data_IF_354080761956
#
_entry.id   IF_354080761956
#
_cell.length_a   1.000
_cell.length_b   1.000
_cell.length_c   1.000
_cell.angle_alpha   90.00
_cell.angle_beta   90.00
_cell.angle_gamma   90.00
#
_symmetry.space_group_name_H-M   'P 1'
#
loop_
_entity.id
_entity.type
_entity.pdbx_description
1 polymer ?
#
# COMPACT_ATOMS: atom_id res chain seq x y z
N UNK A 1 -55.82 -14.28 52.95
CA UNK A 1 -54.85 -14.74 51.69
C UNK A 1 -54.21 -13.87 50.80
N UNK A 2 -52.89 -13.46 51.24
CA UNK A 2 -52.58 -12.11 50.04
C UNK A 2 -51.68 -13.07 49.01
N UNK A 3 -52.21 -12.92 47.79
CA UNK A 3 -51.13 -13.47 46.80
C UNK A 3 -50.03 -12.55 46.27
N UNK A 4 -49.27 -12.40 46.58
CA UNK A 4 -47.70 -11.71 46.30
C UNK A 4 -47.05 -11.96 45.02
N UNK A 5 -47.47 -11.35 43.64
CA UNK A 5 -47.48 -11.70 42.48
C UNK A 5 -46.29 -11.34 42.57
N UNK A 6 -45.30 -12.02 42.33
CA UNK A 6 -43.58 -12.37 41.62
C UNK A 6 -43.41 -11.70 40.86
N UNK A 7 -42.97 -10.19 40.09
CA UNK A 7 -42.97 -9.87 38.68
C UNK A 7 -41.73 -10.50 38.53
N UNK A 8 -41.24 -11.28 37.85
CA UNK A 8 -39.93 -11.35 37.58
C UNK A 8 -39.58 -10.59 36.04
N UNK A 9 -38.97 -9.71 36.79
CA UNK A 9 -38.24 -8.25 35.77
C UNK A 9 -37.15 -9.42 35.04
N UNK A 10 -37.37 -9.65 33.50
CA UNK A 10 -36.83 -10.27 32.96
C UNK A 10 -35.71 -9.25 32.31
N UNK A 11 -34.85 -8.85 33.20
CA UNK A 11 -34.05 -7.86 32.43
C UNK A 11 -33.56 -8.65 30.97
N UNK A 12 -34.40 -8.34 30.00
CA UNK A 12 -33.95 -8.32 28.37
C UNK A 12 -32.74 -7.51 28.17
N UNK A 13 -31.25 -7.73 28.05
CA UNK A 13 -29.95 -7.07 27.87
C UNK A 13 -29.94 -7.26 26.52
N UNK A 14 -30.16 -6.15 25.88
CA UNK A 14 -29.86 -6.37 24.76
C UNK A 14 -28.94 -6.81 23.99
N UNK A 15 -29.14 -8.04 23.20
CA UNK A 15 -27.25 -8.87 22.94
C UNK A 15 -26.60 -7.66 22.34
N UNK A 16 -25.26 -7.35 22.17
CA UNK A 16 -24.18 -6.90 21.40
C UNK A 16 -24.79 -6.82 19.87
N UNK A 17 -24.99 -6.47 19.14
CA UNK A 17 -25.23 -6.35 17.51
C UNK A 17 -23.71 -6.88 16.95
N UNK A 18 -23.77 -7.43 16.45
CA UNK A 18 -22.62 -8.38 15.86
C UNK A 18 -22.05 -8.17 14.32
N UNK A 19 -21.05 -7.00 14.00
CA UNK A 19 -20.31 -6.70 12.69
C UNK A 19 -19.71 -7.95 12.19
N UNK A 20 -20.05 -7.30 10.81
CA UNK A 20 -19.53 -8.49 9.69
C UNK A 20 -18.07 -7.47 9.13
N UNK A 21 -16.83 -7.81 9.16
CA UNK A 21 -15.68 -6.95 8.47
C UNK A 21 -15.29 -7.83 7.62
N UNK A 22 -14.75 -7.99 6.20
CA UNK A 22 -14.47 -8.55 5.52
C UNK A 22 -14.22 -7.83 3.91
N UNK A 23 -12.99 -8.75 3.23
CA UNK A 23 -12.57 -8.10 1.83
C UNK A 23 -12.21 -9.20 1.31
N UNK A 24 -11.37 -8.98 0.04
CA UNK A 24 -10.79 -9.91 -0.48
C UNK A 24 -9.18 -8.81 -0.94
N UNK A 25 -8.31 -10.12 -0.68
CA UNK A 25 -6.86 -9.01 -0.53
C UNK A 25 -6.46 -9.57 -2.42
N UNK A 26 -6.21 -8.85 -3.19
CA UNK A 26 -5.19 -8.99 -4.41
C UNK A 26 -4.14 -8.50 -4.74
N UNK A 27 -3.32 -8.84 -5.40
CA UNK A 27 -2.22 -8.06 -6.17
C UNK A 27 -2.39 -7.89 -7.67
N UNK A 28 -1.66 -6.27 -7.77
CA UNK A 28 -2.16 -5.73 -8.99
C UNK A 28 -3.34 -5.33 -9.62
N UNK A 29 -4.42 -5.48 -8.81
CA UNK A 29 -5.85 -5.25 -9.38
C UNK A 29 -6.42 -6.65 -9.42
N UNK A 30 -6.09 -8.06 -9.86
CA UNK A 30 -5.98 -8.58 -10.42
C UNK A 30 -6.10 -9.81 -10.00
N UNK A 31 -4.98 -10.32 -9.79
CA UNK A 31 -4.90 -12.11 -8.47
C UNK A 31 -5.12 -11.70 -7.35
N UNK A 32 -5.73 -13.05 -6.98
CA UNK A 32 -6.10 -12.85 -5.38
C UNK A 32 -4.37 -13.70 -4.77
N UNK A 33 -4.92 -13.24 -3.26
CA UNK A 33 -3.65 -13.33 -2.96
C UNK A 33 -3.97 -14.12 -1.67
N UNK A 34 -3.75 -15.78 -1.32
CA UNK A 34 -3.67 -16.47 -0.31
C UNK A 34 -2.45 -16.17 0.97
N UNK A 35 -3.45 -16.67 1.94
CA UNK A 35 -2.16 -16.53 3.49
C UNK A 35 -1.84 -15.33 3.48
N UNK A 36 -2.29 -14.28 3.04
CA UNK A 36 -2.09 -12.45 3.43
C UNK A 36 -2.44 -12.61 5.15
N UNK A 37 -1.92 -12.61 5.81
CA UNK A 37 -2.03 -12.08 7.40
C UNK A 37 -3.05 -10.46 7.01
N UNK A 38 -3.75 -11.14 7.79
CA UNK A 38 -4.63 -9.81 7.46
C UNK A 38 -4.83 -9.20 9.54
N UNK A 39 -5.20 -8.20 9.88
CA UNK A 39 -5.18 -7.69 11.32
C UNK A 39 -6.33 -6.74 11.37
N UNK A 40 -6.97 -6.90 12.49
CA UNK A 40 -8.05 -5.99 12.81
C UNK A 40 -7.60 -5.14 13.70
N UNK A 41 -7.86 -3.62 13.68
CA UNK A 41 -7.57 -3.01 15.11
C UNK A 41 -8.36 -1.89 15.51
N UNK A 42 -8.59 -1.89 16.67
CA UNK A 42 -9.98 -0.40 17.22
C UNK A 42 -9.03 0.27 17.85
N UNK A 43 -9.86 1.55 18.23
CA UNK A 43 -9.53 2.37 19.17
C UNK A 43 -10.66 2.17 19.61
N UNK A 44 -11.06 2.20 21.38
CA UNK A 44 -12.10 1.80 22.51
C UNK A 44 -12.05 3.16 23.42
N UNK A 45 -13.17 3.26 23.35
CA UNK A 45 -13.92 4.30 24.35
C UNK A 45 -13.10 3.70 26.07
N UNK A 46 -12.49 4.03 26.56
CA UNK A 46 -12.08 3.72 27.71
C UNK A 46 -12.29 4.61 29.16
N UNK A 47 -12.98 4.55 30.13
CA UNK A 47 -13.15 5.25 31.15
C UNK A 47 -14.18 6.84 30.88
N UNK A 48 -14.49 6.86 29.35
CA UNK A 48 -15.32 8.20 28.68
C UNK A 48 -13.91 8.90 27.99
N UNK A 49 -12.79 8.09 28.29
CA UNK A 49 -11.83 8.92 27.62
C UNK A 49 -11.24 8.14 26.06
N UNK A 50 -10.93 8.81 25.48
CA UNK A 50 -10.41 8.67 23.77
C UNK A 50 -9.21 7.61 24.04
N UNK A 51 -8.63 6.41 23.99
CA UNK A 51 -7.45 5.77 23.69
C UNK A 51 -7.02 6.19 22.11
N UNK A 52 -6.14 7.21 22.27
CA UNK A 52 -5.45 7.75 20.87
C UNK A 52 -4.84 6.83 20.30
N UNK A 53 -4.70 5.25 20.71
CA UNK A 53 -3.69 4.42 20.52
C UNK A 53 -4.28 3.38 19.43
N UNK A 54 -4.30 2.82 18.53
CA UNK A 54 -5.21 1.61 17.93
C UNK A 54 -4.12 0.26 18.37
N UNK A 55 -5.17 -0.94 19.02
CA UNK A 55 -4.73 -1.96 19.06
C UNK A 55 -4.77 -2.87 18.36
N UNK A 56 -4.69 -4.18 18.59
CA UNK A 56 -4.99 -4.85 17.60
C UNK A 56 -6.48 -5.86 18.20
N UNK A 57 -7.41 -5.81 17.62
CA UNK A 57 -8.68 -6.66 18.56
C UNK A 57 -8.39 -8.34 17.53
N UNK A 58 -8.28 -8.16 16.92
CA UNK A 58 -8.42 -9.70 15.93
C UNK A 58 -7.22 -9.71 14.69
N UNK A 59 -6.82 -11.23 14.21
CA UNK A 59 -6.09 -11.22 13.43
C UNK A 59 -6.62 -12.89 12.69
N UNK A 60 -6.31 -12.85 11.22
CA UNK A 60 -6.80 -13.86 10.61
C UNK A 60 -5.87 -13.98 9.17
N UNK A 61 -6.02 -14.78 8.32
CA UNK A 61 -5.52 -15.00 7.19
C UNK A 61 -6.10 -15.02 5.96
N UNK A 62 -6.10 -14.42 4.77
CA UNK A 62 -7.06 -14.62 3.82
C UNK A 62 -7.28 -16.02 3.01
N UNK A 63 -7.85 -16.84 2.59
CA UNK A 63 -8.04 -17.99 1.50
C UNK A 63 -7.27 -17.91 0.46
N UNK A 64 -8.07 -18.93 -0.50
CA UNK A 64 -7.34 -19.65 -1.68
C UNK A 64 -7.94 -18.75 -2.81
N UNK A 65 -8.84 -17.76 -2.63
CA UNK A 65 -9.80 -16.89 -3.15
C UNK A 65 -9.46 -15.49 -2.64
N UNK A 66 -8.36 -15.42 -1.95
CA UNK A 66 -8.27 -14.20 -1.06
C UNK A 66 -8.88 -13.72 -0.31
N UNK A 67 -9.92 -14.16 -0.11
CA UNK A 67 -11.05 -13.49 1.22
C UNK A 67 -10.71 -13.97 2.33
N UNK A 68 -11.12 -12.94 3.29
CA UNK A 68 -10.90 -12.91 4.84
C UNK A 68 -12.50 -12.24 5.75
N UNK A 69 -12.42 -12.63 6.92
CA UNK A 69 -13.69 -11.94 7.66
C UNK A 69 -13.43 -12.03 9.06
N UNK A 70 -13.91 -11.34 9.66
CA UNK A 70 -13.84 -10.67 10.87
C UNK A 70 -15.24 -11.01 11.48
N UNK A 71 -15.47 -11.66 12.66
CA UNK A 71 -16.96 -11.37 12.95
C UNK A 71 -17.00 -11.04 15.03
N UNK A 72 -17.17 -9.78 15.20
CA UNK A 72 -17.22 -8.97 16.08
C UNK A 72 -18.38 -8.52 17.03
N UNK A 73 -18.81 -8.79 18.49
CA UNK A 73 -19.73 -7.96 18.76
C UNK A 73 -19.31 -6.34 18.78
N UNK A 74 -20.06 -5.55 19.06
CA UNK A 74 -20.61 -3.86 18.80
C UNK A 74 -20.23 -3.85 20.92
N UNK A 75 -19.09 -3.02 20.72
CA UNK A 75 -18.69 -2.62 21.53
C UNK A 75 -18.48 -1.46 21.78
N UNK A 76 -18.87 -0.76 21.41
CA UNK A 76 -18.79 0.77 21.42
C UNK A 76 -17.39 1.41 20.73
N UNK A 77 -17.26 0.28 19.61
CA UNK A 77 -15.28 0.99 18.88
C UNK A 77 -16.05 1.95 18.51
N UNK A 78 -15.00 2.94 18.02
CA UNK A 78 -15.27 4.28 16.87
C UNK A 78 -14.31 4.18 15.88
N UNK A 79 -12.99 3.93 16.07
CA UNK A 79 -12.33 3.98 14.69
C UNK A 79 -11.78 2.20 14.67
N UNK A 80 -11.60 1.93 12.94
CA UNK A 80 -11.37 0.84 12.96
C UNK A 80 -10.49 0.68 11.62
N UNK A 81 -9.13 0.16 11.82
CA UNK A 81 -8.53 0.00 11.00
C UNK A 81 -7.59 -1.32 10.20
N UNK A 82 -8.01 -1.75 9.24
CA UNK A 82 -7.71 -3.71 8.41
C UNK A 82 -5.80 -3.14 8.30
N UNK A 83 -4.82 -3.94 8.72
CA UNK A 83 -3.62 -3.91 7.77
C UNK A 83 -3.90 -5.35 7.28
N UNK A 84 -3.41 -5.32 6.09
CA UNK A 84 -2.91 -6.66 5.39
C UNK A 84 -1.35 -6.58 4.82
N UNK A 85 -0.99 -7.99 5.06
CA UNK A 85 0.19 -7.78 5.15
C UNK A 85 0.99 -9.22 4.69
N UNK A 86 1.64 -9.56 3.36
CA UNK A 86 2.47 -10.75 3.41
C UNK A 86 3.89 -10.70 3.37
N UNK A 87 4.61 -11.65 3.51
CA UNK A 87 5.84 -11.72 2.97
C UNK A 87 6.40 -11.46 1.63
N UNK A 88 7.38 -10.41 1.72
CA UNK A 88 7.76 -9.87 0.44
C UNK A 88 6.93 -8.75 -0.42
N UNK A 89 5.74 -8.21 0.50
CA UNK A 89 4.95 -7.50 -0.14
C UNK A 89 4.45 -6.08 0.67
N UNK A 90 4.63 -5.28 0.20
CA UNK A 90 4.29 -3.77 0.75
C UNK A 90 3.26 -4.16 1.23
N UNK A 91 2.39 -3.10 2.65
CA UNK A 91 1.82 -3.64 3.64
C UNK A 91 0.94 -2.75 3.18
N UNK A 92 -0.73 -2.99 2.84
CA UNK A 92 -1.32 -1.79 2.60
C UNK A 92 -2.76 -1.69 4.06
N UNK A 93 -3.14 -0.71 4.40
CA UNK A 93 -3.80 -0.06 5.04
C UNK A 93 -4.95 1.01 4.60
N UNK A 94 -5.87 0.30 5.50
CA UNK A 94 -7.24 1.48 5.76
C UNK A 94 -8.24 1.56 6.96
N UNK A 95 -8.20 2.96 6.99
CA UNK A 95 -9.15 3.40 8.58
C UNK A 95 -10.58 3.49 7.99
N UNK A 96 -11.50 3.13 8.94
CA UNK A 96 -13.01 3.50 8.56
C UNK A 96 -13.97 3.32 9.90
N UNK A 97 -14.94 3.93 10.18
CA UNK A 97 -15.52 3.84 11.15
C UNK A 97 -16.96 3.26 10.79
N UNK A 98 -17.99 3.48 12.36
CA UNK A 98 -18.98 2.85 12.01
C UNK A 98 -19.78 3.51 11.09
N UNK A 99 -19.76 4.62 10.01
CA UNK A 99 -20.57 5.09 9.01
C UNK A 99 -20.11 4.84 7.90
N UNK A 100 -19.11 3.86 7.59
CA UNK A 100 -18.59 3.43 6.90
C UNK A 100 -19.44 1.99 6.33
N UNK A 101 -20.39 1.33 7.65
CA UNK A 101 -20.62 0.12 7.59
C UNK A 101 -22.04 0.07 6.16
N UNK A 102 -22.91 -0.65 6.18
CA UNK A 102 -23.97 -1.03 5.07
C UNK A 102 -25.09 -2.11 6.04
N UNK A 103 -25.36 -0.94 7.22
CA UNK A 103 -26.12 -1.89 8.45
C UNK A 103 -24.74 -2.41 9.22
N UNK A 104 -24.90 -3.52 9.41
CA UNK A 104 -23.92 -4.35 10.22
C UNK A 104 -22.66 -4.84 9.48
N UNK A 105 -22.73 -4.59 8.00
CA UNK A 105 -22.00 -5.18 7.11
C UNK A 105 -20.56 -4.12 6.52
N UNK A 106 -19.31 -4.55 6.60
CA UNK A 106 -18.31 -3.89 6.19
C UNK A 106 -17.88 -4.51 4.61
N UNK A 107 -17.34 -4.10 3.93
CA UNK A 107 -16.47 -4.83 2.70
C UNK A 107 -15.47 -3.55 2.32
N UNK A 108 -14.36 -4.51 1.70
CA UNK A 108 -13.61 -3.43 1.06
C UNK A 108 -12.07 -4.10 0.63
N UNK A 109 -11.86 -4.34 -0.67
CA UNK A 109 -11.01 -4.52 -1.69
C UNK A 109 -9.38 -3.76 -1.18
N UNK A 110 -8.60 -5.10 -1.05
CA UNK A 110 -7.16 -4.56 -0.93
C UNK A 110 -6.38 -4.87 -1.93
N UNK A 111 -5.20 -4.06 -2.27
CA UNK A 111 -4.20 -4.15 -3.18
C UNK A 111 -3.36 -4.07 -2.30
N UNK A 112 -2.23 -5.76 -2.50
CA UNK A 112 -0.63 -5.35 -2.22
C UNK A 112 -0.21 -5.48 -3.05
N UNK A 113 1.28 -4.61 -3.33
CA UNK A 113 1.93 -4.95 -4.68
C UNK A 113 3.35 -5.87 -3.85
N UNK A 114 4.32 -6.94 -4.68
CA UNK A 114 5.35 -7.66 -4.31
C UNK A 114 6.33 -6.32 -4.58
N UNK A 115 7.37 -6.68 -3.49
CA UNK A 115 8.72 -5.61 -3.63
C UNK A 115 9.49 -5.76 -4.94
N UNK A 116 9.91 -4.70 -5.73
CA UNK A 116 10.91 -4.91 -6.71
C UNK A 116 11.67 -3.79 -6.41
N UNK A 117 12.88 -3.91 -7.55
CA UNK A 117 14.10 -2.47 -7.22
C UNK A 117 14.37 -2.33 -8.60
N UNK A 118 14.74 -0.84 -9.05
CA UNK A 118 15.11 -0.76 -10.26
C UNK A 118 16.17 0.42 -10.19
N UNK A 119 17.87 -0.56 -10.61
CA UNK A 119 18.34 -0.05 -10.71
C UNK A 119 19.04 0.72 -11.78
N UNK A 120 18.81 1.77 -11.57
CA UNK A 120 19.02 2.75 -13.13
C UNK A 120 20.95 3.20 -12.90
N UNK A 121 21.55 2.91 -14.50
CA UNK A 121 22.51 3.29 -14.27
C UNK A 121 22.73 4.26 -15.41
N UNK A 122 23.76 6.11 -15.10
CA UNK A 122 23.73 7.21 -15.63
C UNK A 122 25.26 6.82 -15.78
N UNK A 123 25.32 7.01 -17.13
CA UNK A 123 26.65 7.20 -18.19
C UNK A 123 26.62 8.06 -18.75
N UNK A 124 27.63 9.58 -18.91
CA UNK A 124 28.29 10.40 -20.23
C UNK A 124 28.89 9.69 -20.73
N UNK A 125 28.52 8.43 -22.08
CA UNK A 125 29.42 7.37 -22.57
C UNK A 125 30.22 8.34 -23.74
N UNK A 126 29.59 9.31 -23.64
CA UNK A 126 30.35 10.33 -25.54
C UNK A 126 30.26 11.62 -25.23
N UNK A 127 31.27 11.94 -24.17
CA UNK A 127 31.30 13.11 -23.44
C UNK A 127 31.68 14.08 -24.73
N UNK A 128 31.33 16.00 -24.74
CA UNK A 128 31.47 16.83 -25.71
C UNK A 128 32.25 17.69 -24.75
N UNK A 129 31.39 18.38 -23.71
CA UNK A 129 31.99 19.08 -22.98
C UNK A 129 31.56 19.37 -21.21
N UNK A 130 31.15 20.33 -20.82
CA UNK A 130 30.96 20.23 -19.10
C UNK A 130 29.31 20.46 -19.23
N UNK A 131 28.75 20.78 -20.79
CA UNK A 131 28.07 21.56 -20.50
C UNK A 131 26.63 20.44 -21.10
N UNK A 132 27.50 19.32 -20.93
CA UNK A 132 26.59 17.35 -21.58
C UNK A 132 25.36 17.68 -20.53
N UNK A 133 23.94 17.32 -20.42
CA UNK A 133 23.57 16.78 -19.76
C UNK A 133 22.43 16.20 -19.58
N UNK A 134 21.91 15.24 -18.69
CA UNK A 134 20.66 14.21 -19.38
C UNK A 134 20.10 14.26 -17.91
N UNK A 135 18.79 14.20 -18.24
CA UNK A 135 17.88 14.45 -17.24
C UNK A 135 16.90 13.32 -17.16
N UNK A 136 16.57 12.52 -16.34
CA UNK A 136 15.12 11.18 -16.38
C UNK A 136 14.35 11.80 -14.91
N UNK A 137 13.10 10.85 -15.69
CA UNK A 137 11.73 11.14 -14.68
C UNK A 137 11.36 9.88 -14.95
N UNK A 138 11.04 8.88 -13.99
CA UNK A 138 9.90 7.58 -13.65
C UNK A 138 8.41 8.36 -13.57
N UNK A 139 7.74 7.40 -14.29
CA UNK A 139 6.76 7.82 -14.16
C UNK A 139 5.21 6.45 -13.82
N UNK A 140 3.98 6.59 -13.20
CA UNK A 140 3.39 5.66 -13.34
C UNK A 140 3.55 5.38 -11.11
N UNK A 141 2.75 4.46 -10.74
CA UNK A 141 2.38 4.29 -9.50
C UNK A 141 3.13 3.54 -8.51
N UNK A 142 3.78 4.34 -7.66
CA UNK A 142 5.19 4.17 -6.54
C UNK A 142 4.53 3.92 -5.69
N UNK A 143 5.60 3.08 -4.68
CA UNK A 143 5.18 2.87 -3.32
C UNK A 143 5.72 4.46 -2.56
N UNK A 144 4.86 4.42 -1.33
CA UNK A 144 4.89 5.93 -0.71
C UNK A 144 6.53 5.61 -0.32
N UNK A 145 7.21 4.72 0.36
CA UNK A 145 8.70 4.93 0.67
C UNK A 145 9.49 4.98 -0.77
N UNK A 146 9.18 5.74 -1.52
CA UNK A 146 10.16 6.23 -2.68
C UNK A 146 10.59 7.51 -2.47
N UNK A 147 11.83 7.44 -1.89
CA UNK A 147 12.62 8.90 -1.12
C UNK A 147 12.78 9.94 -2.27
N UNK A 148 12.55 9.02 -3.43
CA UNK A 148 12.82 10.00 -5.05
C UNK A 148 11.36 10.81 -5.17
N UNK A 149 10.92 10.77 -4.88
CA UNK A 149 9.01 11.19 -4.65
C UNK A 149 8.68 10.61 -6.39
N UNK A 150 7.18 10.21 -6.82
CA UNK A 150 7.00 9.95 -7.42
C UNK A 150 6.64 11.23 -8.59
N UNK A 151 7.36 11.19 -9.80
CA UNK A 151 7.49 12.43 -10.68
C UNK A 151 8.69 13.17 -10.42
N UNK A 152 9.61 13.39 -9.63
CA UNK A 152 10.92 14.32 -9.81
C UNK A 152 11.44 13.93 -10.71
N UNK A 153 12.39 14.79 -11.45
CA UNK A 153 13.29 14.73 -12.28
C UNK A 153 14.94 14.42 -11.80
N UNK A 154 15.04 13.81 -12.49
CA UNK A 154 16.59 13.66 -11.90
C UNK A 154 17.91 14.65 -13.08
N UNK A 155 18.35 15.43 -12.73
CA UNK A 155 19.34 15.94 -13.57
C UNK A 155 20.88 15.74 -13.05
N UNK A 156 21.86 14.96 -14.01
CA UNK A 156 23.29 15.02 -14.65
C UNK A 156 23.92 16.03 -15.34
N UNK A 157 24.38 16.51 -14.86
CA UNK A 157 25.81 17.42 -15.86
C UNK A 157 27.01 17.12 -15.69
N UNK A 158 27.63 17.57 -16.86
CA UNK A 158 29.08 16.72 -16.63
C UNK A 158 29.79 16.22 -17.47
N UNK A 159 30.61 16.11 -17.96
CA UNK A 159 31.76 14.76 -19.17
C UNK A 159 31.97 13.66 -18.19
N UNK A 160 31.96 13.57 -16.65
CA UNK A 160 32.46 12.53 -15.94
C UNK A 160 31.76 11.67 -15.42
N UNK A 161 30.11 12.23 -15.81
CA UNK A 161 29.16 11.23 -15.25
C UNK A 161 29.04 9.80 -15.76
N UNK A 162 29.61 9.04 -14.06
CA UNK A 162 29.15 7.24 -14.29
C UNK A 162 28.51 7.26 -12.76
N UNK A 163 26.84 7.10 -12.61
CA UNK A 163 26.89 7.00 -11.41
C UNK A 163 25.44 5.61 -12.07
N UNK A 164 25.54 5.18 -10.29
CA UNK A 164 24.08 4.30 -10.01
C UNK A 164 23.07 4.67 -9.30
N UNK A 165 21.61 4.95 -9.86
CA UNK A 165 20.46 5.22 -8.90
C UNK A 165 19.72 3.77 -8.60
N UNK A 166 19.11 3.54 -7.43
CA UNK A 166 18.53 2.04 -6.95
C UNK A 166 17.45 2.57 -5.94
N UNK A 167 16.26 2.42 -6.62
CA UNK A 167 14.92 2.58 -5.65
C UNK A 167 14.11 0.91 -5.58
N UNK A 168 13.25 1.13 -4.56
CA UNK A 168 12.54 0.31 -4.42
C UNK A 168 11.09 0.80 -4.94
N UNK A 169 10.56 -0.17 -5.96
CA UNK A 169 9.29 0.03 -6.86
C UNK A 169 8.55 -1.33 -6.77
N UNK A 170 7.28 -1.10 -6.96
CA UNK A 170 6.16 -2.35 -7.21
C UNK A 170 7.05 -3.28 -8.10
N UNK A 171 7.15 -4.83 -7.49
CA UNK A 171 7.09 -5.70 -8.51
C UNK A 171 6.18 -6.32 -9.30
N UNK A 172 6.12 -6.57 -10.04
CA UNK A 172 5.35 -7.31 -11.73
C UNK A 172 4.32 -5.92 -11.95
N UNK A 173 5.19 -4.91 -11.96
CA UNK A 173 4.95 -4.01 -12.58
C UNK A 173 5.38 -3.19 -13.30
N UNK A 174 4.86 -2.06 -14.76
CA UNK A 174 5.49 -1.76 -15.32
C UNK A 174 5.58 -0.33 -15.05
N UNK A 175 7.32 0.70 -14.95
CA UNK A 175 7.11 1.87 -15.10
C UNK A 175 7.70 2.31 -16.12
N UNK A 176 6.99 3.56 -16.30
CA UNK A 176 7.50 4.29 -17.65
C UNK A 176 8.55 5.45 -17.21
N UNK A 177 9.59 5.47 -17.94
CA UNK A 177 10.73 6.67 -17.98
C UNK A 177 11.10 7.34 -19.08
N UNK A 178 10.92 8.66 -18.92
CA UNK A 178 11.38 9.52 -19.72
C UNK A 178 12.64 9.85 -19.47
N UNK A 179 13.05 10.61 -20.37
CA UNK A 179 14.63 10.98 -20.25
C UNK A 179 14.89 11.87 -21.41
N UNK A 180 15.70 13.17 -20.86
CA UNK A 180 16.15 13.66 -22.30
C UNK A 180 17.78 14.24 -22.02
N UNK A 181 18.60 14.45 -23.38
CA UNK A 181 20.18 14.35 -23.23
C UNK A 181 20.27 15.43 -24.25
N UNK A 182 21.45 16.25 -23.54
CA UNK A 182 21.72 17.77 -24.25
C UNK A 182 23.00 17.24 -24.48
N UNK A 183 23.33 17.41 -25.76
CA UNK A 183 25.04 17.50 -26.27
C UNK A 183 25.13 18.35 -27.37
N UNK A 184 26.11 19.12 -27.88
CA UNK A 184 26.64 19.88 -29.17
C UNK A 184 25.37 21.22 -29.38
N UNK A 185 24.84 21.19 -27.83
CA UNK A 185 23.66 22.28 -28.38
C UNK A 185 22.05 21.54 -28.88
N UNK A 186 22.34 20.04 -28.86
CA UNK A 186 21.18 19.54 -29.70
C UNK A 186 20.37 18.89 -28.35
N UNK A 187 18.93 18.95 -28.32
CA UNK A 187 17.98 18.18 -26.79
C UNK A 187 17.58 17.23 -27.89
N UNK A 188 17.60 15.79 -26.79
CA UNK A 188 16.58 14.89 -27.73
C UNK A 188 16.45 14.34 -26.41
N UNK A 189 14.65 13.79 -26.57
CA UNK A 189 13.41 13.22 -25.62
C UNK A 189 13.69 12.12 -26.32
N UNK A 190 13.39 11.30 -25.34
CA UNK A 190 13.13 9.17 -25.30
C UNK A 190 12.22 8.79 -24.37
N UNK A 191 11.68 7.89 -24.43
CA UNK A 191 10.77 7.37 -23.48
C UNK A 191 10.73 5.87 -23.37
N UNK A 192 10.60 4.77 -22.89
CA UNK A 192 10.80 3.51 -22.24
C UNK A 192 9.75 2.92 -21.20
N UNK A 193 9.46 1.90 -21.42
CA UNK A 193 8.76 0.71 -20.24
C UNK A 193 9.06 -0.03 -19.71
N UNK A 194 9.84 -0.22 -18.66
CA UNK A 194 10.42 -1.17 -18.02
C UNK A 194 9.99 -1.92 -16.92
N UNK A 195 9.51 -3.46 -17.74
CA UNK A 195 9.25 -4.32 -16.69
C UNK A 195 9.93 -4.46 -15.56
N UNK A 196 9.40 -4.29 -14.26
CA UNK A 196 9.94 -4.92 -12.79
C UNK A 196 9.37 -6.16 -12.30
N UNK A 197 10.62 -7.10 -12.46
CA UNK A 197 10.37 -8.47 -11.38
C UNK A 197 10.04 -8.61 -10.00
N UNK A 198 9.17 -9.38 -9.35
CA UNK A 198 8.90 -9.65 -8.16
C UNK A 198 9.97 -10.10 -7.09
N UNK A 199 10.20 -9.09 -6.19
CA UNK A 199 11.73 -9.29 -5.04
C UNK A 199 12.81 -9.62 -5.78
N UNK A 200 13.26 -8.68 -7.13
CA UNK A 200 14.58 -8.96 -8.00
C UNK A 200 14.93 -7.19 -8.00
N UNK A 201 16.25 -7.21 -8.57
CA UNK A 201 16.77 -6.04 -9.09
C UNK A 201 16.23 -6.17 -10.78
N UNK A 202 15.98 -5.47 -11.35
CA UNK A 202 15.86 -5.06 -12.91
C UNK A 202 16.62 -3.71 -12.87
N UNK A 203 17.70 -4.28 -13.93
CA UNK A 203 19.58 -3.01 -13.90
C UNK A 203 18.26 -2.47 -15.37
N UNK A 204 18.88 -1.20 -15.66
CA UNK A 204 18.28 -0.19 -16.59
C UNK A 204 19.64 1.27 -17.33
N UNK A 205 20.18 0.55 -17.92
CA UNK A 205 21.49 1.42 -18.84
C UNK A 205 20.56 3.16 -19.43
N UNK A 206 21.05 4.37 -18.83
CA UNK A 206 21.04 5.25 -19.64
C UNK A 206 22.20 6.30 -20.01
N UNK A 207 22.60 5.90 -21.54
CA UNK A 207 24.00 5.94 -21.46
C UNK A 207 23.85 7.80 -22.55
N UNK A 208 24.35 8.65 -22.58
CA UNK A 208 23.96 9.90 -23.81
C UNK A 208 25.32 10.23 -24.03
#
# INVERSE_FOLDING_TARGET
MIILVFLFLVSCKKKPETLYISGVVRQNNTETVSDAKVKLYTQQIVNNTWSAAYSVLESTSSDDNGNFQFLIEDFAYVNFKIEVSKENHYAEFIEFTKNNFSGNKYFNEFNIYPFGCLQIHIKNSAPVNTQDYMSYQLLGDMPSTFQAGSDSIFYFNGNSVDTTKTCKVYGNYNILINWSTFKSNILKEYSDTIYIFANDTTCYDLFY
#
